data_IF_135895187675
#
_entry.id   IF_135895187675
#
_cell.length_a   1.000
_cell.length_b   1.000
_cell.length_c   1.000
_cell.angle_alpha   90.00
_cell.angle_beta   90.00
_cell.angle_gamma   90.00
#
_symmetry.space_group_name_H-M   'P 1'
#
loop_
_entity.id
_entity.type
_entity.pdbx_description
1 polymer ?
#
# COMPACT_ATOMS: atom_id res chain seq x y z
N UNK A 1 -9.66 46.12 17.04
CA UNK A 1 -9.08 45.48 16.83
C UNK A 1 -7.98 45.39 15.55
N UNK A 2 -7.07 45.14 15.66
CA UNK A 2 -6.21 45.90 14.37
C UNK A 2 -6.41 44.60 12.98
N UNK A 3 -6.70 45.56 11.96
CA UNK A 3 -6.27 44.63 11.15
C UNK A 3 -5.06 43.78 10.90
N UNK A 4 -4.19 44.60 11.06
CA UNK A 4 -2.71 44.18 10.99
C UNK A 4 -2.04 42.92 11.98
N UNK A 5 -2.77 43.03 13.12
CA UNK A 5 -2.69 41.57 13.81
C UNK A 5 -3.40 40.57 13.89
N UNK A 6 -4.52 40.41 12.92
CA UNK A 6 -5.36 39.54 12.85
C UNK A 6 -4.45 39.01 11.42
N UNK A 7 -3.81 39.39 10.07
CA UNK A 7 -3.28 39.06 9.87
C UNK A 7 -1.83 38.73 9.94
N UNK A 8 -1.41 39.20 10.91
CA UNK A 8 0.28 38.62 11.16
C UNK A 8 0.03 37.29 12.30
N UNK A 9 -1.10 37.14 12.81
CA UNK A 9 -1.46 35.62 13.61
C UNK A 9 -1.80 34.32 12.60
N UNK A 10 -2.52 35.00 11.07
CA UNK A 10 -2.74 34.40 10.22
C UNK A 10 -1.97 33.60 9.04
N UNK A 11 -0.99 35.08 9.19
CA UNK A 11 0.17 34.55 8.40
C UNK A 11 1.16 33.39 8.96
N UNK A 12 1.72 33.79 10.42
CA UNK A 12 2.05 33.05 11.28
C UNK A 12 1.74 31.22 11.28
N UNK A 13 0.61 31.24 11.34
CA UNK A 13 -0.32 30.08 11.09
C UNK A 13 0.05 29.69 10.18
N UNK A 14 -0.12 30.06 8.69
CA UNK A 14 -0.18 29.78 7.59
C UNK A 14 1.09 29.35 7.26
N UNK A 15 1.99 29.98 7.29
CA UNK A 15 3.63 29.22 7.25
C UNK A 15 3.81 27.62 8.32
N UNK A 16 4.15 28.43 9.25
CA UNK A 16 3.77 26.97 10.12
C UNK A 16 2.79 25.75 9.89
N UNK A 17 2.19 25.79 9.14
CA UNK A 17 1.25 25.19 8.00
C UNK A 17 1.64 24.05 7.08
N UNK A 18 2.40 24.98 6.26
CA UNK A 18 2.92 25.23 4.64
C UNK A 18 4.17 24.19 5.61
N UNK A 19 4.91 25.01 6.28
CA UNK A 19 5.82 23.96 6.66
C UNK A 19 5.99 22.10 7.41
N UNK A 20 4.58 22.10 7.94
CA UNK A 20 3.78 20.49 8.21
C UNK A 20 3.71 20.08 7.25
N UNK A 21 3.07 20.69 5.97
CA UNK A 21 2.49 20.15 5.02
C UNK A 21 3.58 19.61 3.67
N UNK A 22 4.32 20.14 3.87
CA UNK A 22 6.13 19.85 2.83
C UNK A 22 6.70 18.95 3.89
N UNK A 23 6.53 18.93 5.03
CA UNK A 23 7.20 17.97 5.90
C UNK A 23 6.81 16.37 5.46
N UNK A 24 5.16 16.56 5.56
CA UNK A 24 4.27 15.38 5.69
C UNK A 24 4.37 14.94 4.13
N UNK A 25 4.49 15.88 3.35
CA UNK A 25 4.62 15.34 1.55
C UNK A 25 6.04 14.29 1.62
N UNK A 26 7.25 15.04 1.76
CA UNK A 26 8.35 14.45 2.15
C UNK A 26 8.39 13.03 2.51
N UNK A 27 7.47 12.94 3.66
CA UNK A 27 7.84 11.81 4.45
C UNK A 27 6.64 10.75 3.97
N UNK A 28 5.57 11.13 3.57
CA UNK A 28 4.90 10.23 2.57
C UNK A 28 5.21 9.63 1.47
N UNK A 29 6.11 10.55 0.61
CA UNK A 29 6.74 10.43 -0.53
C UNK A 29 8.19 9.76 -0.30
N UNK A 30 8.54 9.52 0.74
CA UNK A 30 10.27 8.91 0.94
C UNK A 30 9.43 7.08 1.09
N UNK A 31 8.56 6.71 1.97
CA UNK A 31 7.28 6.06 1.91
C UNK A 31 6.87 5.30 1.00
N UNK A 32 6.48 5.89 0.02
CA UNK A 32 5.79 5.35 -1.27
C UNK A 32 6.99 5.02 -2.29
N UNK A 33 7.62 6.33 -2.48
CA UNK A 33 9.05 5.98 -3.56
C UNK A 33 10.00 4.87 -2.84
N UNK A 34 10.25 4.51 -1.62
CA UNK A 34 11.04 3.73 -0.84
C UNK A 34 10.33 1.88 -1.03
N UNK A 35 8.49 2.07 -1.24
CA UNK A 35 8.04 0.68 -1.68
C UNK A 35 7.94 0.63 -2.86
N UNK A 36 7.96 1.40 -3.67
CA UNK A 36 8.12 1.08 -5.12
C UNK A 36 9.53 0.93 -5.60
N UNK A 37 10.41 0.95 -4.78
CA UNK A 37 12.03 0.21 -5.14
C UNK A 37 11.68 -1.05 -4.12
N UNK A 38 11.10 -1.10 -3.13
CA UNK A 38 11.34 -2.73 -2.97
C UNK A 38 10.35 -3.13 -3.84
N UNK A 39 9.49 -3.21 -4.30
CA UNK A 39 8.73 -3.70 -5.25
C UNK A 39 9.42 -4.23 -6.64
N UNK A 40 10.13 -3.24 -7.15
CA UNK A 40 10.46 -3.70 -8.72
C UNK A 40 12.35 -3.99 -8.41
N UNK A 41 12.61 -3.42 -7.47
CA UNK A 41 14.09 -3.82 -7.17
C UNK A 41 14.62 -5.25 -6.27
N UNK A 42 13.79 -5.39 -5.10
CA UNK A 42 14.37 -6.20 -3.92
C UNK A 42 12.99 -6.99 -4.13
N UNK A 43 11.63 -7.09 -4.23
CA UNK A 43 10.60 -7.88 -4.80
C UNK A 43 11.45 -8.66 -5.61
N UNK A 44 11.25 -8.38 -7.04
CA UNK A 44 11.42 -8.39 -8.32
C UNK A 44 12.63 -9.57 -8.71
N UNK A 45 13.52 -9.44 -7.83
CA UNK A 45 15.04 -9.94 -7.49
C UNK A 45 14.60 -11.13 -7.16
N UNK A 46 14.30 -11.17 -5.78
CA UNK A 46 13.89 -12.48 -4.88
C UNK A 46 13.13 -12.91 -5.46
N UNK A 47 11.73 -12.99 -6.31
CA UNK A 47 11.14 -13.77 -6.87
C UNK A 47 11.59 -14.52 -8.50
N UNK A 48 12.73 -13.82 -8.79
CA UNK A 48 13.32 -14.30 -9.40
C UNK A 48 14.33 -16.16 -9.36
N UNK A 49 14.58 -15.93 -8.22
CA UNK A 49 15.69 -16.79 -7.86
C UNK A 49 14.98 -17.78 -6.39
N UNK A 50 13.69 -17.71 -6.07
CA UNK A 50 13.24 -18.50 -5.32
C UNK A 50 12.40 -19.53 -5.87
N UNK A 51 12.27 -20.64 -4.74
CA UNK A 51 11.84 -22.05 -5.21
C UNK A 51 10.43 -21.64 -5.01
N UNK A 52 9.61 -22.60 -6.11
CA UNK A 52 8.04 -22.33 -6.07
C UNK A 52 7.12 -21.89 -4.43
N UNK A 53 7.61 -23.01 -3.59
CA UNK A 53 7.08 -22.74 -2.54
C UNK A 53 6.98 -21.21 -1.47
N UNK A 54 8.54 -20.79 -2.01
CA UNK A 54 9.15 -20.14 -1.38
C UNK A 54 8.53 -18.28 -2.19
N UNK A 55 8.32 -18.46 -3.40
CA UNK A 55 7.46 -17.57 -3.97
C UNK A 55 5.79 -17.54 -3.40
N UNK A 56 5.35 -18.50 -3.16
CA UNK A 56 3.99 -18.40 -2.56
C UNK A 56 3.70 -17.72 -1.48
N UNK A 57 4.77 -18.26 -0.65
CA UNK A 57 4.50 -17.71 0.99
C UNK A 57 4.91 -15.68 0.85
N UNK A 58 5.61 -15.59 0.00
CA UNK A 58 5.66 -14.10 -0.27
C UNK A 58 4.74 -13.22 -0.85
N UNK A 59 4.43 -14.06 -1.89
CA UNK A 59 3.30 -13.31 -2.38
C UNK A 59 2.06 -13.66 -1.66
N UNK A 60 1.77 -14.43 -0.48
CA UNK A 60 0.37 -14.35 0.29
C UNK A 60 0.51 -13.37 1.12
N UNK A 61 1.88 -13.38 2.11
CA UNK A 61 1.30 -13.07 3.54
C UNK A 61 2.38 -11.53 2.84
N UNK A 62 3.54 -11.39 2.05
CA UNK A 62 4.65 -10.06 2.37
C UNK A 62 3.71 -9.29 1.86
N UNK A 63 3.19 -9.50 0.45
CA UNK A 63 2.72 -8.72 -0.84
C UNK A 63 1.70 -8.11 -0.28
N UNK A 64 0.62 -8.54 0.03
CA UNK A 64 -0.64 -8.17 0.38
C UNK A 64 -0.47 -6.56 2.01
N UNK A 65 0.81 -7.21 2.48
CA UNK A 65 0.79 -5.96 3.80
C UNK A 65 1.62 -4.88 3.24
N UNK A 66 2.31 -5.31 2.17
CA UNK A 66 3.39 -4.28 1.83
C UNK A 66 2.12 -3.11 1.15
N UNK A 67 1.55 -4.03 0.20
CA UNK A 67 0.58 -2.95 -0.88
C UNK A 67 -0.68 -1.93 -0.07
N UNK A 68 -0.86 -2.85 1.15
CA UNK A 68 -1.31 -1.95 2.12
C UNK A 68 -1.20 -0.59 2.68
N UNK A 69 0.59 -0.76 3.46
CA UNK A 69 0.90 0.21 3.36
C UNK A 69 1.54 1.18 2.38
N UNK A 70 1.93 0.73 1.21
CA UNK A 70 1.70 1.45 -0.24
C UNK A 70 0.63 2.21 -0.59
N UNK A 71 -0.87 1.72 -0.61
CA UNK A 71 -1.96 2.55 -0.68
C UNK A 71 -2.32 3.93 0.07
N UNK A 72 -1.95 3.77 1.49
CA UNK A 72 -1.94 4.67 2.30
C UNK A 72 -0.85 6.12 2.29
N UNK A 73 0.26 5.48 2.06
CA UNK A 73 1.33 6.32 1.63
C UNK A 73 1.39 6.92 0.13
N UNK A 74 0.78 6.57 -1.10
CA UNK A 74 0.06 7.06 -2.19
C UNK A 74 -0.34 8.26 -1.87
N UNK A 75 -1.54 7.68 -1.22
CA UNK A 75 -2.88 8.73 -0.96
C UNK A 75 -2.23 9.80 -0.29
N UNK A 76 -1.54 9.69 1.16
CA UNK A 76 -1.18 10.89 1.62
C UNK A 76 -0.19 11.54 1.18
N UNK A 77 0.74 10.98 0.28
CA UNK A 77 1.63 12.23 -0.82
C UNK A 77 0.52 12.50 -1.89
N UNK A 78 -0.23 11.89 -2.55
CA UNK A 78 -1.16 12.37 -3.35
C UNK A 78 -1.85 13.98 -2.46
N UNK A 79 -2.66 13.52 -1.52
CA UNK A 79 -2.82 14.92 -1.31
C UNK A 79 -2.69 15.90 -0.57
N UNK A 80 -1.75 15.97 -0.12
CA UNK A 80 -0.47 16.97 0.71
C UNK A 80 0.23 17.70 -0.74
N UNK A 81 0.60 16.24 -2.11
CA UNK A 81 1.35 17.38 -3.56
C UNK A 81 0.11 18.31 -3.91
N UNK A 82 -1.42 17.81 -3.78
CA UNK A 82 -2.18 18.70 -4.56
C UNK A 82 -2.70 19.74 -3.59
N UNK A 83 -2.85 19.69 -2.40
CA UNK A 83 -2.83 21.05 -1.36
C UNK A 83 -1.52 21.97 -1.48
N UNK A 84 -0.27 21.33 -1.45
CA UNK A 84 0.73 22.21 -1.95
C UNK A 84 0.62 23.44 -3.35
N UNK A 85 0.42 22.45 -4.14
CA UNK A 85 -0.18 22.53 -5.80
C UNK A 85 -0.65 24.06 -5.43
N UNK A 86 -2.41 23.59 -4.81
CA UNK A 86 -2.97 25.09 -4.60
C UNK A 86 -2.88 26.30 -3.59
N UNK A 87 -1.83 25.95 -2.42
CA UNK A 87 -1.49 26.55 -1.67
C UNK A 87 -0.12 27.66 -2.39
N UNK A 88 0.62 27.08 -3.30
CA UNK A 88 1.67 27.64 -3.92
C UNK A 88 1.26 28.17 -5.14
N UNK A 89 0.60 27.98 -5.65
CA UNK A 89 -0.55 28.71 -7.32
C UNK A 89 0.51 29.35 -7.99
N UNK A 90 1.76 30.00 -8.02
CA UNK A 90 2.52 30.68 -8.63
C UNK A 90 3.67 30.34 -9.41
N UNK A 91 3.55 29.33 -9.48
CA UNK A 91 5.00 28.45 -9.64
C UNK A 91 4.68 27.08 -10.31
N UNK A 92 3.42 26.91 -11.19
CA UNK A 92 3.00 26.11 -12.43
C UNK A 92 3.76 25.69 -13.23
N UNK A 93 5.03 24.38 -13.02
CA UNK A 93 5.37 24.53 -13.94
C UNK A 93 4.99 23.00 -14.95
N UNK A 94 5.55 22.75 -16.26
CA UNK A 94 5.19 21.33 -16.57
C UNK A 94 5.53 20.44 -16.02
N UNK A 95 6.65 20.12 -15.00
CA UNK A 95 7.03 19.23 -14.49
C UNK A 95 6.14 18.67 -12.95
N UNK A 96 5.57 19.96 -12.60
CA UNK A 96 4.42 19.69 -12.00
C UNK A 96 3.38 18.92 -11.78
N UNK A 97 2.47 19.80 -13.11
CA UNK A 97 1.48 18.61 -13.64
C UNK A 97 1.65 17.52 -14.36
N UNK A 98 2.94 17.16 -15.13
CA UNK A 98 3.67 15.54 -15.37
C UNK A 98 3.82 14.73 -13.95
N UNK A 99 4.25 15.56 -13.09
CA UNK A 99 4.11 14.63 -11.65
C UNK A 99 2.81 14.19 -11.16
N UNK A 100 2.48 15.10 -11.31
CA UNK A 100 0.74 15.20 -10.50
C UNK A 100 0.03 14.14 -11.54
N UNK A 101 -0.04 13.85 -12.74
CA UNK A 101 -0.66 13.09 -13.80
C UNK A 101 0.25 11.65 -13.39
N UNK A 102 1.24 11.59 -13.66
CA UNK A 102 1.64 10.08 -13.30
C UNK A 102 1.39 9.61 -11.74
N UNK A 103 1.03 11.28 -10.90
CA UNK A 103 0.70 10.17 -9.15
C UNK A 103 -0.52 9.93 -9.65
N UNK A 104 -1.36 10.78 -9.93
CA UNK A 104 -2.82 10.01 -10.17
C UNK A 104 -3.20 9.28 -10.75
N UNK A 105 -2.46 8.69 -11.75
CA UNK A 105 -3.02 7.48 -13.11
C UNK A 105 -2.45 6.35 -11.86
N UNK A 106 -1.46 6.50 -11.02
CA UNK A 106 -0.49 5.58 -10.81
C UNK A 106 -1.68 5.18 -9.27
N UNK A 107 -2.35 6.07 -8.43
CA UNK A 107 -3.29 6.10 -7.33
C UNK A 107 -4.50 5.58 -7.63
N UNK A 108 -4.78 6.23 -8.97
CA UNK A 108 -5.98 5.12 -9.30
C UNK A 108 -6.15 3.62 -9.69
N UNK A 109 -4.98 3.49 -9.89
CA UNK A 109 -4.22 1.85 -10.59
C UNK A 109 -4.24 0.80 -9.85
N UNK A 110 -3.28 1.75 -8.54
CA UNK A 110 -3.58 1.00 -7.15
C UNK A 110 -5.08 0.58 -6.48
N UNK A 111 -5.73 1.56 -6.41
CA UNK A 111 -7.60 1.37 -5.89
C UNK A 111 -8.08 0.54 -6.80
N UNK A 112 -8.26 0.98 -8.13
CA UNK A 112 -9.29 0.28 -8.84
C UNK A 112 -8.68 -1.50 -9.31
N UNK A 113 -7.28 -1.18 -10.27
CA UNK A 113 -6.44 -2.33 -10.49
C UNK A 113 -6.08 -3.60 -9.55
N UNK A 114 -5.24 -2.84 -8.63
CA UNK A 114 -4.39 -4.16 -8.12
C UNK A 114 -5.25 -4.41 -6.77
N UNK A 115 -6.25 -3.93 -6.12
CA UNK A 115 -6.79 -4.14 -4.97
C UNK A 115 -7.72 -5.55 -5.44
N UNK A 116 -8.97 -5.36 -6.18
CA UNK A 116 -9.74 -6.09 -6.67
C UNK A 116 -8.81 -7.54 -7.26
N UNK A 117 -7.75 -7.67 -7.75
CA UNK A 117 -6.90 -8.71 -7.92
C UNK A 117 -6.17 -9.38 -7.03
N UNK A 118 -5.58 -8.37 -5.67
CA UNK A 118 -5.52 -9.20 -4.63
C UNK A 118 -6.34 -10.05 -3.79
N UNK A 119 -7.67 -9.36 -4.08
CA UNK A 119 -8.91 -9.88 -2.47
C UNK A 119 -9.28 -11.48 -3.94
N UNK A 120 -8.80 -11.24 -5.43
CA UNK A 120 -9.10 -12.78 -5.91
C UNK A 120 -8.18 -13.89 -5.45
N UNK A 121 -6.93 -13.44 -5.01
CA UNK A 121 -6.10 -14.59 -5.00
C UNK A 121 -6.12 -14.58 -3.63
N UNK A 122 -6.55 -13.50 -2.71
CA UNK A 122 -6.38 -14.24 -1.07
C UNK A 122 -8.00 -15.24 -1.17
N UNK A 123 -8.99 -15.13 -2.17
CA UNK A 123 -10.41 -15.49 -1.45
C UNK A 123 -9.51 -17.06 -2.39
N UNK A 124 -9.56 -17.55 -3.59
CA UNK A 124 -8.44 -18.65 -3.99
C UNK A 124 -7.74 -19.31 -2.60
N UNK A 125 -6.99 -18.54 -1.81
CA UNK A 125 -6.13 -19.41 -0.90
C UNK A 125 -7.07 -19.86 -0.03
N UNK A 126 -8.24 -19.26 0.86
CA UNK A 126 -9.21 -19.27 1.48
C UNK A 126 -9.68 -20.50 0.96
N UNK A 127 -10.62 -20.71 0.29
CA UNK A 127 -11.00 -21.89 -1.17
C UNK A 127 -9.71 -23.11 -0.77
N UNK A 128 -8.68 -22.77 -1.03
CA UNK A 128 -7.82 -23.94 -0.97
C UNK A 128 -7.36 -24.71 0.88
N UNK A 129 -6.92 -23.82 1.42
CA UNK A 129 -6.77 -23.91 3.06
C UNK A 129 -8.16 -24.52 3.20
N UNK A 130 -9.34 -23.83 3.35
CA UNK A 130 -10.86 -24.70 3.57
C UNK A 130 -10.59 -26.55 2.88
N UNK A 131 -10.32 -26.86 1.41
CA UNK A 131 -10.70 -27.62 1.18
C UNK A 131 -9.52 -28.53 1.91
N UNK A 132 -7.88 -28.19 2.49
CA UNK A 132 -6.83 -28.98 2.89
C UNK A 132 -6.97 -29.21 4.21
N UNK A 133 -8.39 -28.76 4.92
CA UNK A 133 -8.42 -28.91 6.80
C UNK A 133 -9.19 -29.89 6.35
N UNK A 134 -10.60 -29.76 5.18
CA UNK A 134 -11.14 -30.94 5.01
C UNK A 134 -11.24 -32.19 5.44
N UNK A 135 -10.21 -32.80 4.16
CA UNK A 135 -9.38 -33.15 3.22
C UNK A 135 -8.34 -33.89 4.55
N UNK A 136 -8.02 -33.35 5.73
CA UNK A 136 -7.13 -33.50 6.57
C UNK A 136 -7.70 -34.25 7.97
N UNK A 137 -8.99 -33.84 8.27
CA UNK A 137 -10.09 -33.95 8.76
C UNK A 137 -10.64 -35.46 8.72
N UNK A 138 -11.09 -35.86 7.61
CA UNK A 138 -11.92 -36.88 7.12
C UNK A 138 -10.55 -38.06 7.49
N UNK A 139 -9.63 -38.30 6.62
CA UNK A 139 -8.79 -38.68 6.83
C UNK A 139 -8.34 -39.68 8.32
N UNK A 140 -8.23 -38.36 9.36
CA UNK A 140 -8.53 -38.63 10.66
C UNK A 140 -9.52 -39.25 11.43
N UNK A 141 -10.82 -38.75 11.03
CA UNK A 141 -12.06 -39.54 11.06
C UNK A 141 -11.89 -40.77 10.88
N UNK A 142 -11.15 -41.20 9.49
CA UNK A 142 -11.42 -42.52 8.69
C UNK A 142 -10.23 -43.51 9.70
N UNK A 143 -9.23 -42.75 10.49
CA UNK A 143 -8.44 -43.07 11.29
C UNK A 143 -8.96 -43.92 12.70
N UNK A 144 -9.92 -43.75 13.01
CA UNK A 144 -10.41 -43.85 14.82
C UNK A 144 -11.06 -44.98 14.85
N UNK A 145 -11.93 -45.73 13.42
CA UNK A 145 -12.34 -47.14 13.76
C UNK A 145 -11.31 -48.36 13.62
N UNK A 146 -10.53 -47.86 12.62
CA UNK A 146 -9.20 -48.70 12.78
C UNK A 146 -8.45 -48.95 14.19
N UNK A 147 -8.44 -48.14 15.08
CA UNK A 147 -7.52 -47.81 15.76
C UNK A 147 -8.20 -49.08 17.15
N UNK A 148 -9.51 -48.77 16.98
CA UNK A 148 -10.46 -50.22 17.99
C UNK A 148 -9.85 -51.38 17.63
N UNK A 149 -9.35 -51.69 15.82
CA UNK A 149 -9.29 -53.74 15.80
C UNK A 149 -7.83 -53.44 15.74
N UNK A 150 -6.77 -52.86 15.92
CA UNK A 150 -5.23 -53.22 17.16
C UNK A 150 -5.28 -52.93 18.66
N UNK A 151 -6.33 -52.51 19.04
CA UNK A 151 -6.14 -53.13 20.79
C UNK A 151 -7.21 -53.90 21.26
#
# INVERSE_FOLDING_TARGET
MNYNEKNGGCIILGNFLSQIDRFLHVLFGITWIGLLYYFNFVGAGYLKEATPEGKKDVLQKLQPNALWYFRWAAFFTFLTGVYLLWYIGTGYSVGMSLGALMATIMFLNVWLIIWPNQKKVIAGLMMQLSWSKSSFSIKNESLSPFQCFIS
#
